data_IF_301768835377
#
_entry.id   IF_301768835377
#
_cell.length_a   1.000
_cell.length_b   1.000
_cell.length_c   1.000
_cell.angle_alpha   90.00
_cell.angle_beta   90.00
_cell.angle_gamma   90.00
#
_symmetry.space_group_name_H-M   'P 1'
#
loop_
_entity.id
_entity.type
_entity.pdbx_description
1 polymer ?
#
# COMPACT_ATOMS: atom_id res chain seq x y z
N UNK A 1 -15.56 -25.02 -6.28
CA UNK A 1 -15.38 -23.53 -6.74
C UNK A 1 -16.09 -22.00 -5.95
N UNK A 2 -17.52 -22.10 -5.91
CA UNK A 2 -17.99 -20.93 -5.21
C UNK A 2 -16.52 -20.29 -4.09
N UNK A 3 -16.39 -21.16 -3.25
CA UNK A 3 -15.63 -21.10 -1.53
C UNK A 3 -14.25 -20.78 -2.52
N UNK A 4 -13.66 -20.88 -3.40
CA UNK A 4 -12.55 -20.01 -3.89
C UNK A 4 -12.59 -18.76 -4.90
N UNK A 5 -13.50 -18.60 -5.48
CA UNK A 5 -14.22 -17.55 -5.59
C UNK A 5 -14.72 -16.62 -4.56
N UNK A 6 -14.84 -17.20 -3.62
CA UNK A 6 -15.29 -16.15 -2.10
C UNK A 6 -14.09 -15.59 -1.55
N UNK A 7 -13.51 -16.40 -1.85
CA UNK A 7 -11.91 -16.24 -0.97
C UNK A 7 -11.23 -14.78 -1.81
N UNK A 8 -10.84 -15.49 -3.37
CA UNK A 8 -10.59 -14.48 -3.73
C UNK A 8 -10.78 -12.68 -3.88
N UNK A 9 -12.23 -12.80 -3.89
CA UNK A 9 -13.18 -11.84 -3.48
C UNK A 9 -12.91 -11.02 -2.25
N UNK A 10 -12.43 -12.18 -0.96
CA UNK A 10 -12.05 -11.73 0.15
C UNK A 10 -10.74 -11.37 0.69
N UNK A 11 -10.08 -11.87 -0.22
CA UNK A 11 -8.88 -11.29 0.00
C UNK A 11 -8.37 -9.66 -1.12
N UNK A 12 -9.10 -9.34 -2.07
CA UNK A 12 -9.28 -8.78 -2.75
C UNK A 12 -9.69 -7.43 -1.86
N UNK A 13 -10.73 -7.50 -1.58
CA UNK A 13 -11.46 -6.56 -0.62
C UNK A 13 -10.41 -6.49 0.58
N UNK A 14 -10.28 -7.10 0.85
CA UNK A 14 -9.40 -6.99 2.33
C UNK A 14 -7.88 -6.25 1.96
N UNK A 15 -7.30 -6.66 0.71
CA UNK A 15 -6.35 -5.64 0.15
C UNK A 15 -6.46 -4.03 0.06
N UNK A 16 -7.56 -3.84 -0.48
CA UNK A 16 -7.90 -2.64 -0.51
C UNK A 16 -8.31 -1.92 0.36
N UNK A 17 -9.51 -2.84 1.39
CA UNK A 17 -9.69 -1.79 1.84
C UNK A 17 -8.75 -1.84 3.47
N UNK A 18 -7.91 -2.53 3.72
CA UNK A 18 -6.80 -1.91 4.56
C UNK A 18 -5.88 -1.03 3.98
N UNK A 19 -5.39 -1.12 2.93
CA UNK A 19 -5.09 0.29 2.16
C UNK A 19 -5.29 1.49 2.48
N UNK A 20 -6.87 1.64 1.73
CA UNK A 20 -7.41 2.52 2.31
C UNK A 20 -7.60 3.18 3.72
N UNK A 21 -7.58 1.87 4.33
CA UNK A 21 -8.16 2.74 5.73
C UNK A 21 -6.88 3.28 6.18
N UNK A 22 -5.71 2.28 6.25
CA UNK A 22 -4.34 2.86 6.56
C UNK A 22 -3.91 3.79 6.04
N UNK A 23 -3.87 4.45 4.57
CA UNK A 23 -3.19 5.56 4.36
C UNK A 23 -4.45 6.87 4.27
N UNK A 24 -5.70 6.59 4.08
CA UNK A 24 -6.31 7.83 4.24
C UNK A 24 -7.45 8.09 5.61
N UNK A 25 -7.17 7.11 6.44
CA UNK A 25 -7.71 6.87 7.41
C UNK A 25 -6.79 7.17 9.23
N UNK A 26 -6.23 5.83 8.93
CA UNK A 26 -5.46 5.67 10.19
C UNK A 26 -4.08 6.66 10.15
N UNK A 27 -3.41 7.08 9.11
CA UNK A 27 -1.92 7.91 8.79
C UNK A 27 -2.64 9.08 9.31
N UNK A 28 -3.85 9.88 9.21
CA UNK A 28 -3.69 11.15 9.30
C UNK A 28 -4.46 11.59 10.70
N UNK A 29 -5.28 10.48 11.03
CA UNK A 29 -5.29 10.40 12.49
C UNK A 29 -4.52 10.72 13.38
N UNK A 30 -3.38 9.39 13.25
CA UNK A 30 -2.28 9.37 13.90
C UNK A 30 -1.12 10.50 13.75
N UNK A 31 -0.98 11.07 12.25
CA UNK A 31 -0.49 12.50 12.68
C UNK A 31 -1.14 13.63 13.08
N UNK A 32 -2.14 13.70 13.43
CA UNK A 32 -2.89 15.11 13.76
C UNK A 32 -2.65 14.68 15.28
N UNK A 33 -2.71 13.63 16.27
CA UNK A 33 -2.63 13.30 17.53
C UNK A 33 -1.09 13.51 17.89
N UNK A 34 0.03 12.78 17.38
CA UNK A 34 1.02 12.56 17.66
C UNK A 34 2.12 13.61 17.66
N UNK A 35 2.33 14.34 16.43
CA UNK A 35 3.14 15.20 16.05
C UNK A 35 4.03 14.29 15.16
N UNK A 36 4.68 15.04 14.06
CA UNK A 36 5.67 14.58 13.27
C UNK A 36 7.10 13.57 13.75
N UNK A 37 7.65 14.33 15.02
CA UNK A 37 8.55 13.63 15.93
C UNK A 37 8.32 12.01 16.18
N UNK A 38 6.84 11.95 16.56
CA UNK A 38 6.70 10.98 17.09
C UNK A 38 5.87 9.91 15.94
N UNK A 39 5.08 10.15 15.57
CA UNK A 39 4.73 9.56 14.12
C UNK A 39 4.72 9.15 13.17
N UNK A 40 6.15 9.58 12.55
CA UNK A 40 6.78 9.21 11.85
C UNK A 40 7.66 8.04 11.72
N UNK A 41 8.19 7.82 12.62
CA UNK A 41 8.79 5.96 13.34
C UNK A 41 7.85 5.21 13.35
N UNK A 42 6.74 5.64 13.90
CA UNK A 42 5.50 4.70 14.16
C UNK A 42 4.88 4.22 12.77
N UNK A 43 5.03 5.32 11.54
CA UNK A 43 4.20 4.87 10.54
C UNK A 43 5.43 3.97 10.09
N UNK A 44 6.75 4.21 9.66
CA UNK A 44 7.71 3.28 9.21
C UNK A 44 7.68 1.83 9.72
N UNK A 45 7.58 1.83 11.32
CA UNK A 45 7.15 0.42 11.76
C UNK A 45 5.81 -0.44 11.17
N UNK A 46 4.55 0.39 10.93
CA UNK A 46 3.63 0.19 10.78
C UNK A 46 3.59 -0.58 9.43
N UNK A 47 4.41 0.62 8.31
CA UNK A 47 4.17 0.56 6.58
C UNK A 47 4.45 -1.27 6.73
N UNK A 48 6.07 -1.24 6.88
CA UNK A 48 6.89 -2.39 6.99
C UNK A 48 5.93 -3.48 7.05
N UNK A 49 5.25 -3.68 8.20
CA UNK A 49 4.23 -4.44 8.62
C UNK A 49 3.31 -4.94 7.59
N UNK A 50 2.14 -3.48 7.03
CA UNK A 50 1.80 -3.73 6.33
C UNK A 50 2.03 -4.29 4.75
N UNK A 51 3.66 -3.49 4.32
CA UNK A 51 4.01 -3.79 2.90
C UNK A 51 3.77 -5.57 3.42
N UNK A 52 4.16 -6.00 3.75
CA UNK A 52 4.93 -7.31 4.41
C UNK A 52 2.76 -8.13 4.26
N UNK A 53 2.51 -7.82 4.96
CA UNK A 53 1.02 -8.19 4.77
C UNK A 53 0.32 -8.71 3.48
N UNK A 54 0.35 -7.42 2.80
CA UNK A 54 -0.24 -7.34 1.69
C UNK A 54 0.34 -7.86 0.32
N UNK A 55 1.66 -7.96 0.27
CA UNK A 55 2.53 -8.98 -0.33
C UNK A 55 2.26 -10.44 -0.12
N UNK A 56 2.10 -10.88 0.89
CA UNK A 56 1.23 -12.33 1.33
C UNK A 56 0.16 -12.47 0.71
N UNK A 57 -1.17 -11.26 1.15
CA UNK A 57 -2.47 -10.99 0.62
C UNK A 57 -2.70 -11.06 -0.87
N UNK A 58 -2.10 -10.33 -1.46
CA UNK A 58 -1.51 -10.31 -2.98
C UNK A 58 -0.94 -11.27 -3.63
N UNK A 59 -0.17 -12.00 -2.90
CA UNK A 59 0.53 -13.48 -3.48
C UNK A 59 -0.43 -14.42 -3.46
N UNK A 60 -1.33 -14.80 -2.46
CA UNK A 60 -2.70 -15.66 -2.06
C UNK A 60 -3.43 -14.85 -3.24
N UNK A 61 -3.91 -13.78 -3.62
CA UNK A 61 -4.87 -13.45 -4.62
C UNK A 61 -4.38 -13.54 -5.63
N UNK A 62 -3.11 -13.68 -6.34
CA UNK A 62 -2.75 -13.82 -7.89
C UNK A 62 -3.09 -15.27 -7.80
N UNK A 63 -2.51 -16.51 -6.74
CA UNK A 63 -2.57 -17.47 -6.46
C UNK A 63 -4.39 -18.21 -6.97
N UNK A 64 -4.98 -17.78 -6.04
CA UNK A 64 -6.48 -17.95 -6.33
C UNK A 64 -7.04 -17.74 -7.51
N UNK A 65 -7.10 -16.66 -8.27
CA UNK A 65 -7.13 -15.87 -9.85
C UNK A 65 -6.50 -16.87 -10.74
N UNK A 66 -5.35 -17.02 -10.46
CA UNK A 66 -4.83 -18.44 -11.41
C UNK A 66 -5.26 -19.89 -11.41
N UNK A 67 -6.00 -20.31 -10.21
CA UNK A 67 -6.66 -21.37 -10.06
C UNK A 67 -8.12 -21.41 -10.65
N UNK A 68 -8.82 -20.29 -10.67
CA UNK A 68 -9.82 -19.71 -11.07
C UNK A 68 -10.29 -20.41 -12.43
N UNK A 69 -9.01 -19.55 -13.36
CA UNK A 69 -9.05 -19.83 -14.44
C UNK A 69 -9.72 -19.81 -15.67
N UNK A 70 -10.54 -18.98 -15.45
CA UNK A 70 -11.42 -18.45 -16.38
C UNK A 70 -10.37 -18.00 -17.87
N UNK A 71 -10.74 -18.26 -19.04
CA UNK A 71 -10.24 -17.65 -20.24
C UNK A 71 -10.41 -15.85 -20.08
N UNK A 72 -10.47 -15.18 -19.43
CA UNK A 72 -10.39 -14.23 -18.98
C UNK A 72 -9.01 -13.40 -19.05
N UNK A 73 -8.46 -13.29 -19.97
CA UNK A 73 -7.17 -12.36 -19.70
C UNK A 73 -7.20 -11.10 -18.91
N UNK A 74 -7.85 -10.43 -19.30
CA UNK A 74 -8.19 -9.01 -18.50
C UNK A 74 -7.92 -9.24 -17.16
N UNK A 75 -8.73 -10.28 -16.16
CA UNK A 75 -8.57 -10.70 -15.18
C UNK A 75 -7.45 -10.87 -14.85
N UNK A 76 -6.82 -11.79 -15.46
CA UNK A 76 -5.71 -12.44 -14.61
C UNK A 76 -4.60 -11.03 -15.43
N UNK A 77 -4.48 -10.18 -15.91
CA UNK A 77 -3.76 -9.22 -16.27
C UNK A 77 -3.55 -8.16 -15.27
N UNK A 78 -5.10 -7.57 -14.56
CA UNK A 78 -5.22 -6.91 -13.35
C UNK A 78 -4.79 -7.57 -11.90
N UNK A 79 -4.84 -8.65 -11.69
CA UNK A 79 -4.44 -8.89 -10.48
C UNK A 79 -2.70 -9.38 -10.68
N UNK A 80 -2.14 -9.54 -11.52
CA UNK A 80 -0.91 -9.50 -11.62
C UNK A 80 0.13 -7.72 -11.80
N UNK A 81 -0.89 -6.82 -12.45
CA UNK A 81 0.06 -5.65 -12.53
C UNK A 81 -0.29 -5.46 -10.85
N UNK A 82 -1.26 -6.07 -10.38
CA UNK A 82 -1.58 -5.29 -8.73
C UNK A 82 -0.47 -6.15 -7.95
N UNK A 83 -0.42 -7.49 -8.36
CA UNK A 83 0.80 -8.00 -7.35
C UNK A 83 2.27 -7.46 -8.16
N UNK A 84 2.39 -7.15 -8.67
CA UNK A 84 3.74 -6.78 -9.76
C UNK A 84 4.40 -5.38 -8.59
N UNK A 85 3.02 -4.45 -9.06
CA UNK A 85 3.16 -3.00 -7.96
C UNK A 85 3.53 -3.65 -6.44
N UNK A 86 2.87 -3.98 -5.64
CA UNK A 86 3.04 -4.45 -4.56
C UNK A 86 4.25 -5.46 -3.91
N UNK A 87 4.91 -6.34 -5.24
CA UNK A 87 6.27 -7.14 -5.01
C UNK A 87 7.32 -5.90 -5.21
N UNK A 88 7.01 -5.13 -6.40
CA UNK A 88 7.66 -3.96 -6.53
C UNK A 88 8.25 -2.81 -5.23
N UNK A 89 6.99 -2.59 -4.31
CA UNK A 89 6.89 -1.31 -3.47
C UNK A 89 7.33 -2.40 -2.29
N UNK A 90 7.58 -3.04 -2.04
CA UNK A 90 8.22 -4.44 -0.79
C UNK A 90 9.40 -5.00 -0.79
N UNK A 91 10.01 -5.23 -2.01
CA UNK A 91 11.49 -5.21 -2.24
C UNK A 91 12.23 -3.98 -2.49
N UNK A 92 11.94 -3.47 -3.13
CA UNK A 92 12.26 -2.50 -3.42
C UNK A 92 12.01 -0.51 -3.22
N UNK A 93 10.68 -0.54 -2.62
CA UNK A 93 10.56 1.00 -2.92
C UNK A 93 10.71 1.58 -1.33
N UNK A 94 9.78 0.38 -0.40
CA UNK A 94 9.76 0.31 0.96
C UNK A 94 10.72 0.40 1.62
N UNK A 95 11.76 -0.50 1.30
CA UNK A 95 13.03 -0.40 1.68
C UNK A 95 13.72 0.56 2.10
N UNK A 96 14.06 1.47 0.14
CA UNK A 96 14.73 2.18 0.09
C UNK A 96 14.32 3.57 0.95
N UNK A 97 12.67 3.95 1.12
CA UNK A 97 11.65 4.56 1.99
C UNK A 97 12.56 4.44 2.90
N UNK A 98 12.45 3.82 3.78
CA UNK A 98 12.50 3.21 5.03
C UNK A 98 13.96 3.88 5.60
N UNK A 99 14.48 3.48 4.51
CA UNK A 99 16.16 3.84 5.21
C UNK A 99 16.40 5.10 4.77
N UNK A 100 15.94 6.20 3.77
CA UNK A 100 15.67 7.29 3.37
C UNK A 100 15.37 8.03 5.05
N UNK A 101 14.02 7.41 5.31
CA UNK A 101 13.56 7.64 6.36
C UNK A 101 14.21 8.32 7.70
N UNK A 102 14.61 7.02 7.93
CA UNK A 102 15.55 6.94 8.90
C UNK A 102 17.25 7.58 9.40
N UNK A 103 17.53 7.84 7.59
CA UNK A 103 18.18 9.14 7.65
C UNK A 103 18.32 10.22 8.31
N UNK A 104 17.06 10.98 7.94
CA UNK A 104 16.47 12.34 7.71
C UNK A 104 15.71 12.61 9.44
N UNK A 105 15.87 11.26 10.45
CA UNK A 105 15.88 11.63 11.65
C UNK A 105 16.11 12.48 12.77
N UNK A 106 17.12 13.04 12.36
CA UNK A 106 17.94 14.36 12.91
C UNK A 106 17.39 15.70 12.45
N UNK A 107 16.83 15.11 11.07
CA UNK A 107 16.15 16.48 10.84
C UNK A 107 15.17 17.40 11.28
N UNK A 108 14.17 16.22 11.86
CA UNK A 108 13.07 16.09 12.40
C UNK A 108 13.11 16.24 13.86
N UNK A 109 14.35 16.55 14.63
CA UNK A 109 13.93 16.31 16.27
C UNK A 109 13.69 17.72 16.88
N UNK A 110 12.66 18.10 17.30
CA UNK A 110 12.09 19.36 18.08
C UNK A 110 11.00 19.22 16.97
N UNK A 111 10.49 19.05 15.62
CA UNK A 111 9.74 19.39 15.04
C UNK A 111 8.01 18.79 15.07
N UNK A 112 7.22 19.29 15.69
CA UNK A 112 6.12 18.53 16.06
C UNK A 112 5.11 19.75 15.32
N UNK A 113 5.34 19.86 14.27
CA UNK A 113 3.66 20.32 13.23
C UNK A 113 3.12 19.36 13.14
N UNK A 114 1.76 19.59 13.01
CA UNK A 114 1.15 18.77 12.99
C UNK A 114 0.18 19.11 10.90
N UNK A 115 0.87 19.51 10.83
CA UNK A 115 0.48 19.92 9.10
C UNK A 115 0.62 18.75 8.54
N UNK A 116 -0.91 18.12 8.05
CA UNK A 116 -0.95 17.21 7.21
C UNK A 116 -0.60 17.25 6.20
N UNK A 117 -0.83 18.44 5.09
CA UNK A 117 -0.48 18.92 3.81
C UNK A 117 0.86 18.83 3.85
N UNK A 118 1.44 19.41 4.42
CA UNK A 118 3.50 19.55 4.32
C UNK A 118 3.87 17.77 4.98
N UNK A 119 3.24 17.08 5.15
CA UNK A 119 3.89 15.04 5.56
C UNK A 119 2.96 14.79 4.59
N UNK A 120 1.71 15.20 3.71
CA UNK A 120 1.65 14.17 2.43
C UNK A 120 2.47 14.46 1.28
N UNK A 121 2.88 16.45 1.28
CA UNK A 121 3.71 16.44 0.00
C UNK A 121 5.23 16.42 0.36
N UNK A 122 5.77 16.74 1.44
CA UNK A 122 7.23 16.39 1.47
C UNK A 122 8.08 14.94 2.48
N UNK A 123 6.61 14.56 2.48
CA UNK A 123 7.68 12.72 3.86
C UNK A 123 7.48 13.43 4.89
N UNK A 124 8.51 12.91 5.44
CA UNK A 124 9.82 12.57 6.42
C UNK A 124 10.84 14.50 6.89
N UNK A 125 11.13 14.52 5.41
CA UNK A 125 11.92 15.72 5.30
C UNK A 125 12.36 15.83 4.00
N UNK A 126 13.33 16.74 3.45
CA UNK A 126 13.69 17.84 2.97
C UNK A 126 13.53 17.64 1.60
N UNK A 127 14.15 16.81 1.10
CA UNK A 127 14.40 15.72 -0.43
C UNK A 127 14.15 14.39 -0.91
N UNK A 128 15.19 14.18 -0.42
CA UNK A 128 15.40 12.44 -0.41
C UNK A 128 13.79 11.67 0.06
N UNK A 129 13.39 11.96 1.09
CA UNK A 129 12.32 11.38 1.64
C UNK A 129 10.99 11.14 0.64
N UNK A 130 11.43 12.85 -0.11
CA UNK A 130 9.79 13.16 -1.04
C UNK A 130 9.62 12.50 -1.84
N UNK A 131 10.48 12.19 -2.69
CA UNK A 131 10.39 11.37 -4.04
C UNK A 131 10.15 9.95 -3.71
N UNK A 132 10.57 9.81 -2.69
CA UNK A 132 10.53 8.38 -2.08
C UNK A 132 9.00 7.81 -1.65
N UNK A 133 8.76 8.83 -1.19
CA UNK A 133 7.37 8.58 -0.76
C UNK A 133 6.00 8.85 -1.57
N UNK A 134 6.60 10.04 -2.68
CA UNK A 134 5.48 9.69 -3.35
C UNK A 134 5.50 9.10 -4.31
N UNK A 135 6.53 8.05 -4.78
CA UNK A 135 6.83 6.61 -5.30
C UNK A 135 6.22 5.86 -4.51
N UNK A 136 6.14 5.77 -3.38
CA UNK A 136 5.20 4.51 -2.64
C UNK A 136 4.04 4.79 -2.61
N UNK A 137 3.33 5.71 -3.07
CA UNK A 137 2.12 6.69 -3.31
C UNK A 137 1.66 6.13 -4.59
N UNK A 138 2.51 6.14 -5.49
CA UNK A 138 2.16 5.86 -6.82
C UNK A 138 2.04 4.11 -6.96
N UNK A 139 2.91 3.17 -6.50
CA UNK A 139 2.65 2.00 -6.37
C UNK A 139 1.72 1.89 -6.08
N UNK A 140 1.39 2.27 -4.84
CA UNK A 140 -0.29 2.21 -4.11
C UNK A 140 -1.67 2.50 -4.62
N UNK A 141 -1.55 3.33 -5.50
CA UNK A 141 -2.38 3.94 -6.51
C UNK A 141 -2.70 2.79 -7.41
N UNK A 142 -1.72 2.50 -8.34
CA UNK A 142 -1.51 1.28 -9.37
C UNK A 142 -2.19 0.16 -8.77
N UNK A 143 -1.36 -0.20 -7.62
CA UNK A 143 -2.14 -1.69 -7.27
C UNK A 143 -3.27 -1.75 -6.60
N UNK A 144 -3.95 -0.41 -5.76
CA UNK A 144 -5.48 -0.79 -5.28
C UNK A 144 -6.05 -0.29 -6.82
N UNK A 145 -5.91 0.47 -8.07
CA UNK A 145 -6.54 0.52 -9.15
C UNK A 145 -6.56 -0.64 -9.89
N UNK A 146 -5.81 -1.66 -10.15
CA UNK A 146 -5.50 -3.01 -10.71
C UNK A 146 -6.46 -3.75 -9.78
N UNK A 147 -6.46 -4.03 -8.32
CA UNK A 147 -7.26 -4.97 -7.45
C UNK A 147 -9.03 -4.43 -7.41
N UNK A 148 -9.19 -2.93 -7.62
CA UNK A 148 -10.28 -2.69 -7.95
C UNK A 148 -11.23 -3.18 -8.75
N UNK A 149 -10.01 -2.93 -10.81
CA UNK A 149 -10.47 -3.42 -11.83
C UNK A 149 -10.66 -4.72 -11.56
N UNK A 150 -9.87 -5.65 -11.01
CA UNK A 150 -9.91 -7.19 -10.80
C UNK A 150 -11.40 -7.64 -10.24
N UNK A 151 -11.53 -6.88 -8.95
CA UNK A 151 -13.02 -7.12 -8.38
C UNK A 151 -14.45 -6.90 -9.13
N UNK A 152 -14.43 -5.78 -9.96
CA UNK A 152 -15.04 -5.21 -10.50
C UNK A 152 -15.37 -6.19 -11.68
N UNK A 153 -14.43 -6.84 -12.20
CA UNK A 153 -14.35 -7.72 -13.57
C UNK A 153 -14.90 -8.83 -12.86
N UNK A 154 -14.31 -9.60 -11.74
CA UNK A 154 -14.97 -10.85 -11.25
C UNK A 154 -16.04 -10.77 -11.19
N UNK A 155 -16.76 -9.69 -10.60
CA UNK A 155 -18.47 -9.49 -9.96
C UNK A 155 -19.19 -9.24 -11.38
N UNK A 156 -18.43 -9.11 -12.77
CA UNK A 156 -19.20 -8.63 -13.93
C UNK A 156 -19.02 -9.76 -14.70
N UNK A 157 -18.75 -11.03 -14.50
CA UNK A 157 -18.82 -12.19 -15.07
C UNK A 157 -19.36 -13.12 -14.22
N UNK A 158 -19.87 -13.06 -13.24
CA UNK A 158 -20.75 -14.22 -12.12
C UNK A 158 -22.38 -13.77 -12.82
#
# INVERSE_FOLDING_TARGET
MNSILALDQGLTGFTVGVTVYFFFIQSPKLGKTMGKEKFVPLMMALTRTWAKTMFLSSTANLATSLYLSSNDTMNISLVAIGWMAMALNWFVVVPAALKAGARSTRERKGDNSKDLKEFAVNGGGKTETKSLHQTVVVFVLIMVGAFVGHLVDLTSCV
#
